data_IF_373777896398
#
_entry.id   IF_373777896398
#
_cell.length_a   1.000
_cell.length_b   1.000
_cell.length_c   1.000
_cell.angle_alpha   90.00
_cell.angle_beta   90.00
_cell.angle_gamma   90.00
#
_symmetry.space_group_name_H-M   'P 1'
#
loop_
_entity.id
_entity.type
_entity.pdbx_description
1 polymer ?
#
# COMPACT_ATOMS: atom_id res chain seq x y z
N UNK A 1 -14.11 0.69 -20.70
CA UNK A 1 -12.93 0.37 -21.56
C UNK A 1 -12.15 -0.31 -20.87
N UNK A 2 -12.14 -1.89 -20.31
CA UNK A 2 -10.75 -2.50 -19.80
C UNK A 2 -9.57 -3.02 -20.96
N UNK A 3 -8.66 -2.32 -20.38
CA UNK A 3 -6.97 -2.68 -20.25
C UNK A 3 -7.07 -4.36 -20.02
N UNK A 4 -6.29 -4.59 -21.28
CA UNK A 4 -6.25 -6.25 -20.38
C UNK A 4 -4.88 -6.35 -20.12
N UNK A 5 -4.38 -7.20 -19.08
CA UNK A 5 -3.15 -7.65 -18.53
C UNK A 5 -2.64 -8.68 -19.24
N UNK A 6 -1.62 -8.51 -19.77
CA UNK A 6 -1.12 -9.34 -20.50
C UNK A 6 -0.22 -10.24 -19.82
N UNK A 7 -0.89 -11.74 -19.70
CA UNK A 7 -0.82 -12.92 -19.41
C UNK A 7 0.38 -13.04 -20.19
N UNK A 8 1.90 -13.54 -19.21
CA UNK A 8 2.91 -14.32 -20.34
C UNK A 8 2.49 -15.51 -19.81
N UNK A 9 2.50 -16.53 -20.34
CA UNK A 9 2.57 -18.43 -20.28
C UNK A 9 3.75 -18.78 -20.31
N UNK A 10 4.90 -18.70 -19.90
CA UNK A 10 5.97 -19.36 -20.20
C UNK A 10 5.60 -21.01 -19.73
N UNK A 11 5.61 -21.59 -20.73
CA UNK A 11 5.10 -23.26 -21.16
C UNK A 11 6.91 -23.92 -20.98
N UNK A 12 7.21 -24.75 -19.84
CA UNK A 12 8.00 -25.59 -19.43
C UNK A 12 8.33 -26.93 -20.23
N UNK A 13 8.99 -26.45 -21.29
CA UNK A 13 9.32 -27.65 -22.21
C UNK A 13 10.33 -28.16 -21.53
N UNK A 14 9.68 -29.75 -21.04
CA UNK A 14 10.96 -30.52 -20.30
C UNK A 14 11.74 -31.54 -21.06
N UNK A 15 12.86 -30.88 -21.65
CA UNK A 15 13.73 -31.59 -21.89
C UNK A 15 15.00 -32.42 -21.04
N UNK A 16 14.61 -33.88 -21.75
CA UNK A 16 15.51 -35.28 -20.96
C UNK A 16 17.04 -34.40 -21.23
N UNK A 17 17.97 -34.42 -20.12
CA UNK A 17 19.21 -34.20 -20.53
C UNK A 17 20.01 -35.61 -19.89
N UNK A 18 21.16 -36.37 -20.46
CA UNK A 18 21.91 -37.76 -19.77
C UNK A 18 22.63 -37.19 -18.78
N UNK A 19 22.95 -38.18 -18.30
CA UNK A 19 24.15 -38.02 -17.12
C UNK A 19 25.27 -37.62 -17.83
N UNK A 20 26.21 -37.17 -17.53
CA UNK A 20 27.72 -37.02 -17.24
C UNK A 20 28.17 -35.45 -17.10
N UNK A 21 29.18 -35.63 -15.57
CA UNK A 21 30.30 -34.76 -15.53
C UNK A 21 30.15 -34.16 -14.39
N UNK A 22 30.65 -34.67 -13.52
CA UNK A 22 31.30 -33.87 -12.05
C UNK A 22 32.14 -32.52 -12.57
N UNK A 23 31.74 -31.63 -12.27
CA UNK A 23 32.42 -30.08 -11.70
C UNK A 23 32.30 -29.78 -10.86
N UNK A 24 33.18 -29.72 -9.83
CA UNK A 24 33.01 -29.04 -8.39
C UNK A 24 33.20 -27.67 -8.59
N UNK A 25 31.65 -26.71 -8.92
CA UNK A 25 31.93 -25.49 -8.43
C UNK A 25 31.02 -25.00 -7.19
N UNK A 26 31.61 -24.36 -5.91
CA UNK A 26 31.18 -24.33 -4.89
C UNK A 26 29.45 -23.90 -5.13
N UNK A 27 28.66 -24.62 -4.81
CA UNK A 27 27.61 -24.16 -4.64
C UNK A 27 26.84 -23.47 -3.79
N UNK A 28 27.28 -22.05 -4.11
CA UNK A 28 26.96 -20.83 -3.07
C UNK A 28 25.25 -21.19 -3.18
N UNK A 29 25.01 -21.62 -1.55
CA UNK A 29 24.12 -21.93 -1.33
C UNK A 29 22.68 -21.03 -1.91
N UNK A 30 22.02 -21.43 -2.29
CA UNK A 30 20.83 -20.30 -3.15
C UNK A 30 20.14 -20.32 -1.71
N UNK A 31 19.60 -18.76 -1.53
CA UNK A 31 18.87 -19.37 -0.64
C UNK A 31 17.78 -20.11 -0.56
N UNK A 32 17.45 -21.24 0.04
CA UNK A 32 16.15 -22.18 0.35
C UNK A 32 15.12 -21.20 0.08
N UNK A 33 13.93 -20.68 -0.75
CA UNK A 33 13.01 -20.46 -0.70
C UNK A 33 11.90 -20.80 0.44
N UNK A 34 10.91 -20.00 0.82
CA UNK A 34 9.89 -21.17 1.61
C UNK A 34 9.69 -22.54 0.76
N UNK A 35 9.66 -23.68 1.95
CA UNK A 35 8.90 -24.53 1.79
C UNK A 35 7.94 -25.57 2.54
N UNK A 36 6.95 -26.53 1.70
CA UNK A 36 6.19 -26.91 2.85
C UNK A 36 6.69 -27.56 3.68
N UNK A 37 6.56 -27.88 5.04
CA UNK A 37 6.89 -29.12 6.04
C UNK A 37 6.19 -30.43 5.64
N UNK A 38 4.95 -30.79 5.35
CA UNK A 38 4.58 -31.63 5.13
C UNK A 38 3.17 -31.62 3.92
N UNK A 39 2.95 -32.79 3.63
CA UNK A 39 2.01 -32.92 2.36
C UNK A 39 0.14 -32.06 2.77
N UNK A 40 0.04 -32.15 3.98
CA UNK A 40 -1.41 -31.72 4.39
C UNK A 40 -0.69 -30.05 4.66
N UNK A 41 -0.02 -29.64 4.85
CA UNK A 41 0.27 -28.20 4.55
C UNK A 41 0.21 -27.73 2.60
N UNK A 42 1.26 -28.58 2.20
CA UNK A 42 1.15 -28.36 0.78
C UNK A 42 -0.62 -28.08 0.24
N UNK A 43 -1.52 -29.14 0.98
CA UNK A 43 -3.14 -29.52 0.28
C UNK A 43 -3.65 -28.22 0.91
N UNK A 44 -3.17 -27.47 2.47
CA UNK A 44 -4.09 -26.34 2.35
C UNK A 44 -3.55 -25.39 1.67
N UNK A 45 -2.18 -25.16 1.44
CA UNK A 45 -1.82 -24.02 0.70
C UNK A 45 -2.66 -24.02 -0.82
N UNK A 46 -2.66 -25.28 -1.17
CA UNK A 46 -3.56 -25.36 -2.47
C UNK A 46 -4.96 -24.93 -2.41
N UNK A 47 -5.13 -24.56 -1.35
CA UNK A 47 -6.68 -24.43 -0.89
C UNK A 47 -6.45 -22.92 -0.82
N UNK A 48 -5.81 -22.35 -0.37
CA UNK A 48 -5.45 -20.47 -0.32
C UNK A 48 -5.08 -20.00 -1.88
N UNK A 49 -4.51 -20.63 -2.47
CA UNK A 49 -3.97 -20.38 -4.05
C UNK A 49 -5.12 -20.94 -4.70
N UNK A 50 -6.47 -21.60 -4.68
CA UNK A 50 -7.29 -21.84 -5.18
C UNK A 50 -8.52 -21.01 -4.72
N UNK A 51 -8.52 -20.52 -3.46
CA UNK A 51 -9.36 -19.29 -3.26
C UNK A 51 -8.99 -17.71 -3.98
N UNK A 52 -7.57 -17.43 -3.75
CA UNK A 52 -6.91 -16.47 -4.26
C UNK A 52 -7.49 -16.18 -5.96
N UNK A 53 -7.12 -17.44 -6.74
CA UNK A 53 -7.49 -17.25 -7.84
C UNK A 53 -8.90 -17.06 -8.41
N UNK A 54 -9.64 -17.60 -7.29
CA UNK A 54 -11.32 -17.41 -7.99
C UNK A 54 -11.86 -15.82 -6.92
N UNK A 55 -10.58 -15.19 -6.77
CA UNK A 55 -10.89 -14.21 -6.08
C UNK A 55 -12.31 -13.86 -5.15
N UNK A 56 -12.17 -15.24 -4.41
CA UNK A 56 -12.68 -15.55 -3.24
C UNK A 56 -12.23 -15.26 -1.81
N UNK A 57 -12.10 -13.50 -1.32
CA UNK A 57 -11.86 -13.01 -0.36
C UNK A 57 -12.26 -13.62 0.92
N UNK A 58 -13.23 -14.31 0.97
CA UNK A 58 -13.55 -14.76 2.26
C UNK A 58 -13.25 -16.21 2.45
N UNK A 59 -13.19 -16.93 1.46
CA UNK A 59 -12.63 -18.65 1.52
C UNK A 59 -11.37 -18.31 1.42
N UNK A 60 -10.59 -16.96 0.84
CA UNK A 60 -9.12 -17.26 0.94
C UNK A 60 -8.59 -16.87 2.31
N UNK A 61 -9.37 -16.02 3.06
CA UNK A 61 -9.35 -15.82 4.66
C UNK A 61 -9.06 -16.90 5.42
N UNK A 62 -10.04 -17.91 5.31
CA UNK A 62 -10.84 -19.15 5.74
C UNK A 62 -9.76 -19.75 5.79
N UNK A 63 -9.18 -20.03 4.32
CA UNK A 63 -7.84 -21.34 4.01
C UNK A 63 -6.77 -20.76 4.76
N UNK A 64 -6.76 -19.15 4.94
CA UNK A 64 -5.26 -18.55 5.75
C UNK A 64 -5.13 -19.25 6.82
N UNK A 65 -6.56 -18.85 7.27
CA UNK A 65 -6.06 -19.24 8.65
C UNK A 65 -6.57 -20.44 8.99
N UNK A 66 -7.05 -21.53 8.19
CA UNK A 66 -6.15 -22.39 8.38
C UNK A 66 -4.84 -22.98 8.53
N UNK A 67 -4.15 -22.91 7.53
CA UNK A 67 -2.44 -23.21 7.31
C UNK A 67 -2.21 -22.38 8.60
N UNK A 68 -2.48 -20.82 9.26
CA UNK A 68 -1.74 -20.35 10.35
C UNK A 68 -1.65 -20.95 11.68
N UNK A 69 -3.32 -21.66 12.19
CA UNK A 69 -3.80 -22.23 13.02
C UNK A 69 -2.77 -24.05 13.28
N UNK A 70 -3.07 -24.60 11.99
CA UNK A 70 -2.63 -25.80 11.75
C UNK A 70 -0.95 -26.33 11.62
N UNK A 71 -0.60 -25.19 10.59
CA UNK A 71 1.15 -25.19 10.77
C UNK A 71 1.52 -24.18 11.18
N UNK A 72 1.74 -24.30 12.57
CA UNK A 72 2.43 -23.04 13.31
C UNK A 72 4.22 -22.78 12.97
N UNK A 73 4.67 -23.65 11.98
CA UNK A 73 6.29 -23.44 11.70
C UNK A 73 6.01 -23.93 10.11
N UNK A 74 5.14 -22.95 9.29
CA UNK A 74 4.79 -22.75 7.87
C UNK A 74 5.76 -21.75 7.83
N UNK A 75 6.37 -21.79 6.50
CA UNK A 75 7.69 -20.91 6.01
C UNK A 75 7.04 -19.84 5.29
N UNK A 76 5.71 -20.27 5.00
CA UNK A 76 4.88 -19.40 4.18
C UNK A 76 4.34 -18.03 5.12
N UNK A 77 4.15 -18.38 6.17
CA UNK A 77 3.76 -17.35 7.23
C UNK A 77 3.59 -15.68 6.82
N UNK A 78 4.89 -14.97 6.42
CA UNK A 78 4.52 -13.55 6.04
C UNK A 78 4.10 -13.33 4.88
N UNK A 79 3.82 -14.28 3.74
CA UNK A 79 3.37 -14.36 2.77
C UNK A 79 1.66 -14.11 2.91
N UNK A 80 1.24 -15.30 4.15
CA UNK A 80 0.26 -15.32 4.22
C UNK A 80 -1.17 -14.61 4.82
N UNK A 81 0.25 -14.00 5.91
CA UNK A 81 -0.07 -12.67 6.52
C UNK A 81 -0.52 -11.71 5.51
N UNK A 82 0.68 -11.05 4.44
CA UNK A 82 0.21 -10.03 3.25
C UNK A 82 -0.99 -10.11 2.49
N UNK A 83 -0.90 -11.73 2.36
CA UNK A 83 -2.22 -12.15 1.56
C UNK A 83 -3.71 -12.00 2.28
N UNK A 84 -3.89 -12.36 3.07
CA UNK A 84 -5.01 -11.80 4.06
C UNK A 84 -5.34 -10.51 4.48
N UNK A 85 -4.50 -9.66 4.49
CA UNK A 85 -4.11 -8.11 4.83
C UNK A 85 -5.21 -7.47 3.34
N UNK A 86 -4.69 -8.02 2.49
CA UNK A 86 -5.02 -7.41 0.44
C UNK A 86 -6.39 -8.01 0.79
N UNK A 87 -7.19 -9.20 0.97
CA UNK A 87 -8.12 -10.02 0.86
C UNK A 87 -8.86 -9.06 1.43
N UNK A 88 -8.60 -9.16 2.98
CA UNK A 88 -9.46 -7.59 4.10
C UNK A 88 -9.34 -6.43 3.12
N UNK A 89 -8.65 -5.91 2.45
CA UNK A 89 -8.51 -4.38 2.10
C UNK A 89 -9.57 -4.50 0.84
N UNK A 90 -9.46 -5.77 -0.29
CA UNK A 90 -10.65 -5.33 -1.64
C UNK A 90 -12.12 -5.99 -0.82
N UNK A 91 -12.31 -6.17 0.20
CA UNK A 91 -13.30 -6.64 0.64
C UNK A 91 -13.71 -5.79 0.99
N UNK A 92 -13.06 -4.48 1.25
CA UNK A 92 -13.48 -3.22 2.21
C UNK A 92 -13.82 -3.52 3.93
N UNK A 93 -13.25 -4.41 3.82
CA UNK A 93 -13.38 -4.75 5.24
C UNK A 93 -12.28 -4.36 5.93
N UNK A 94 -12.38 -3.33 6.55
CA UNK A 94 -11.09 -2.08 7.46
C UNK A 94 -10.93 -3.02 8.44
N UNK A 95 -12.45 -3.36 9.48
CA UNK A 95 -11.43 -3.92 10.68
C UNK A 95 -10.88 -5.07 10.76
N UNK A 96 -10.66 -5.98 9.55
CA UNK A 96 -9.80 -7.12 9.24
C UNK A 96 -8.76 -6.72 8.66
N UNK A 97 -8.30 -5.66 7.92
CA UNK A 97 -7.41 -4.85 7.66
C UNK A 97 -6.32 -4.53 8.34
N UNK A 98 -7.00 -3.71 9.47
CA UNK A 98 -5.73 -3.28 10.98
C UNK A 98 -5.81 -5.01 11.50
N UNK A 99 -6.21 -5.86 11.76
CA UNK A 99 -5.92 -6.84 12.21
C UNK A 99 -5.04 -7.33 11.46
N UNK A 100 -5.04 -7.26 10.84
CA UNK A 100 -3.90 -8.69 9.45
C UNK A 100 -2.73 -7.39 9.71
N UNK A 101 -3.01 -6.36 8.90
CA UNK A 101 -1.22 -5.72 8.90
C UNK A 101 -0.89 -5.62 10.19
N UNK A 102 -1.42 -5.41 11.59
CA UNK A 102 -0.94 -5.49 12.82
C UNK A 102 -0.26 -6.74 13.57
N UNK A 103 -1.10 -7.93 12.57
CA UNK A 103 -0.27 -9.10 12.67
C UNK A 103 0.69 -9.28 11.75
N UNK A 104 0.92 -8.79 10.26
CA UNK A 104 2.30 -8.27 9.92
C UNK A 104 3.43 -7.78 10.59
N UNK A 105 3.24 -6.82 11.55
CA UNK A 105 3.92 -6.11 12.19
C UNK A 105 4.59 -6.70 13.50
N UNK A 106 3.73 -7.41 14.24
CA UNK A 106 3.80 -8.43 15.10
C UNK A 106 4.78 -9.60 14.63
N UNK A 107 4.92 -10.10 13.28
CA UNK A 107 5.68 -11.03 12.97
C UNK A 107 7.19 -10.58 12.31
N UNK A 108 7.04 -9.50 11.61
CA UNK A 108 8.45 -8.68 11.49
C UNK A 108 8.19 -6.71 11.99
N UNK A 109 8.88 -6.71 13.10
CA UNK A 109 8.46 -5.42 13.39
C UNK A 109 9.78 -4.46 12.66
N UNK A 110 10.16 -4.90 11.33
CA UNK A 110 10.76 -4.05 10.54
C UNK A 110 10.10 -4.12 9.34
N UNK A 111 8.84 -4.40 9.00
CA UNK A 111 7.91 -3.81 8.20
C UNK A 111 7.66 -2.79 8.18
N UNK A 112 8.59 -1.88 6.78
CA UNK A 112 8.25 -0.49 7.16
C UNK A 112 6.85 0.00 6.15
N UNK A 113 6.35 -0.96 5.53
CA UNK A 113 5.08 -1.04 4.31
C UNK A 113 4.11 -1.24 4.93
N UNK A 114 3.89 -2.37 5.89
CA UNK A 114 3.08 -2.87 6.74
C UNK A 114 1.97 -1.39 7.18
N UNK A 115 3.21 -1.03 8.13
CA UNK A 115 2.93 0.50 8.96
C UNK A 115 2.60 1.49 8.14
N UNK A 116 3.52 2.18 7.10
CA UNK A 116 2.34 2.98 6.19
C UNK A 116 1.43 2.66 5.75
N UNK A 117 1.28 1.69 5.17
CA UNK A 117 0.06 1.08 4.87
C UNK A 117 -1.34 0.82 5.81
N UNK A 118 -1.01 0.77 7.23
CA UNK A 118 -1.50 0.96 7.92
C UNK A 118 -2.13 2.35 8.69
N UNK A 119 -0.81 3.37 8.35
CA UNK A 119 -1.05 4.71 8.59
C UNK A 119 -2.15 5.23 7.72
N UNK A 120 -1.96 4.97 6.18
CA UNK A 120 -3.25 5.44 5.08
C UNK A 120 -4.08 5.45 5.35
N UNK A 121 -4.55 3.84 5.91
CA UNK A 121 -5.99 2.78 5.34
C UNK A 121 -6.78 3.98 6.80
N UNK A 122 -6.09 3.99 8.16
CA UNK A 122 -6.32 4.37 9.21
C UNK A 122 -6.88 5.81 8.78
N UNK A 123 -5.99 6.49 8.17
CA UNK A 123 -6.26 7.68 7.63
C UNK A 123 -7.09 7.95 6.61
N UNK A 124 -7.49 7.57 5.49
CA UNK A 124 -8.43 7.14 5.40
C UNK A 124 -9.90 6.67 5.75
N UNK A 125 -10.36 5.98 6.70
CA UNK A 125 -11.62 5.63 7.34
C UNK A 125 -11.48 6.46 8.67
N UNK A 126 -10.80 7.32 9.16
CA UNK A 126 -11.18 8.00 10.44
C UNK A 126 -11.87 9.26 9.76
N UNK A 127 -13.16 9.70 10.91
CA UNK A 127 -13.84 10.62 10.35
C UNK A 127 -13.79 11.89 11.13
N UNK A 128 -13.95 13.47 11.04
CA UNK A 128 -14.41 14.43 11.79
C UNK A 128 -15.15 14.00 12.77
N UNK A 129 -15.91 13.18 13.17
CA UNK A 129 -17.19 12.96 14.11
C UNK A 129 -16.89 11.72 14.74
N UNK A 130 -15.66 10.78 14.62
CA UNK A 130 -15.73 9.67 15.04
C UNK A 130 -15.44 9.47 16.89
N UNK A 131 -15.51 9.06 17.84
CA UNK A 131 -15.67 9.16 19.17
C UNK A 131 -14.48 8.22 19.19
N UNK A 132 -13.45 7.87 18.54
CA UNK A 132 -12.17 7.16 18.63
C UNK A 132 -11.24 8.22 17.76
N UNK A 133 -11.37 9.33 16.92
CA UNK A 133 -10.78 10.40 16.36
C UNK A 133 -9.44 10.27 16.90
N UNK A 134 -9.28 10.91 17.60
CA UNK A 134 -7.94 11.12 18.38
C UNK A 134 -7.07 10.23 18.97
N UNK A 135 -7.49 9.27 19.05
CA UNK A 135 -6.56 8.10 19.03
C UNK A 135 -6.64 7.28 17.73
N UNK A 136 -7.19 7.17 16.75
CA UNK A 136 -6.93 6.67 15.37
C UNK A 136 -6.22 7.66 14.85
N UNK A 137 -6.17 9.26 14.67
CA UNK A 137 -5.12 10.08 14.39
C UNK A 137 -3.59 9.87 14.90
N UNK A 138 -3.65 9.97 16.28
CA UNK A 138 -2.75 9.47 17.26
C UNK A 138 -1.58 7.59 16.07
N UNK A 139 -2.46 6.75 15.68
CA UNK A 139 -2.17 5.83 15.31
C UNK A 139 -1.60 6.07 13.99
N UNK A 140 -2.18 6.89 12.99
CA UNK A 140 -1.83 7.48 12.11
C UNK A 140 -0.04 7.96 11.97
N UNK A 141 -0.38 9.23 12.68
CA UNK A 141 1.22 9.52 13.34
C UNK A 141 2.36 8.63 13.63
N UNK A 142 2.21 7.44 14.83
CA UNK A 142 2.64 6.61 15.06
C UNK A 142 3.35 5.65 14.46
N UNK A 143 2.26 5.14 13.48
CA UNK A 143 2.48 4.33 12.42
C UNK A 143 3.44 4.76 11.10
N UNK A 144 3.06 5.98 10.50
CA UNK A 144 3.89 6.75 9.18
C UNK A 144 4.96 7.47 9.95
N UNK A 145 5.76 7.34 10.95
CA UNK A 145 6.85 7.82 11.67
C UNK A 145 7.32 7.21 11.68
N UNK A 146 7.38 5.85 12.23
CA UNK A 146 7.78 4.83 12.53
C UNK A 146 8.24 4.03 11.14
N UNK A 147 7.39 4.07 10.22
CA UNK A 147 7.46 3.95 9.04
C UNK A 147 8.72 4.21 8.11
N UNK A 148 8.89 5.33 8.14
CA UNK A 148 9.75 6.36 8.02
C UNK A 148 11.02 6.29 8.66
N UNK A 149 10.93 6.27 9.80
CA UNK A 149 12.01 5.91 10.60
C UNK A 149 12.78 4.88 9.97
N UNK A 150 12.27 3.58 9.89
CA UNK A 150 12.31 2.38 9.45
C UNK A 150 12.81 1.98 7.76
N UNK A 151 12.40 2.99 6.99
CA UNK A 151 13.01 3.31 5.36
C UNK A 151 13.76 3.81 5.28
N UNK A 152 14.39 4.88 6.45
CA UNK A 152 15.41 5.51 6.30
C UNK A 152 16.55 4.56 6.00
N UNK A 153 16.75 3.04 7.32
CA UNK A 153 17.75 2.47 7.61
C UNK A 153 17.35 1.32 6.82
N UNK A 154 16.39 0.87 5.60
CA UNK A 154 15.99 -0.32 4.86
C UNK A 154 17.04 -0.35 4.28
N UNK A 155 17.27 -1.72 4.11
CA UNK A 155 18.34 -2.11 2.49
C UNK A 155 17.79 -1.44 1.14
N UNK A 156 18.60 -0.99 0.76
CA UNK A 156 18.85 -0.88 -0.72
C UNK A 156 18.98 -2.13 -1.63
N UNK A 157 19.24 -3.59 -1.03
CA UNK A 157 18.68 -4.43 -1.73
C UNK A 157 17.26 -4.77 -2.19
N UNK A 158 16.54 -5.24 -2.81
CA UNK A 158 15.31 -5.98 -2.63
C UNK A 158 14.92 -6.76 -2.08
N UNK A 159 13.91 -7.32 -1.27
CA UNK A 159 13.89 -8.58 -0.50
C UNK A 159 13.46 -10.08 -1.41
N UNK A 160 14.21 -10.94 -1.14
CA UNK A 160 13.65 -12.18 -1.72
C UNK A 160 12.11 -12.05 -1.75
N UNK A 161 11.79 -12.37 -3.68
CA UNK A 161 10.43 -12.47 -3.55
C UNK A 161 9.56 -11.37 -4.42
N UNK A 162 10.45 -10.14 -4.18
CA UNK A 162 10.58 -8.71 -4.85
C UNK A 162 10.30 -8.75 -6.13
N UNK A 163 9.11 -8.18 -6.81
CA UNK A 163 8.81 -8.47 -8.06
C UNK A 163 9.62 -7.48 -8.94
N UNK A 164 10.66 -6.93 -9.36
CA UNK A 164 11.41 -5.72 -10.30
C UNK A 164 12.49 -5.59 -9.83
N UNK A 165 12.83 -4.85 -10.67
CA UNK A 165 14.53 -4.67 -10.24
C UNK A 165 15.00 -3.86 -9.27
N UNK A 166 16.29 -3.21 -9.29
CA UNK A 166 16.36 -2.69 -7.75
C UNK A 166 16.49 -1.47 -8.12
N UNK A 167 16.13 -0.32 -9.28
CA UNK A 167 15.08 0.45 -9.93
C UNK A 167 14.06 0.55 -9.43
N UNK A 168 13.17 -0.19 -9.71
CA UNK A 168 11.76 -0.27 -8.92
C UNK A 168 11.76 -0.44 -7.83
N UNK A 169 12.56 -1.01 -7.33
CA UNK A 169 12.65 -1.52 -5.46
C UNK A 169 13.11 0.29 -4.76
N UNK A 170 13.76 0.70 -5.53
CA UNK A 170 14.41 2.50 -4.84
C UNK A 170 12.96 2.92 -5.16
N UNK A 171 12.21 3.23 -6.27
CA UNK A 171 11.41 3.67 -6.70
C UNK A 171 9.81 3.28 -5.32
N UNK A 172 9.46 2.05 -5.37
CA UNK A 172 8.68 1.38 -4.38
C UNK A 172 9.52 2.90 -2.77
N UNK A 173 10.41 2.51 -2.53
CA UNK A 173 10.73 2.86 -1.01
C UNK A 173 10.37 4.38 -0.82
N UNK A 174 10.30 5.00 -2.30
CA UNK A 174 10.04 6.78 -2.52
C UNK A 174 8.44 6.90 -2.30
N UNK A 175 7.75 5.97 -3.28
CA UNK A 175 6.51 6.36 -3.38
C UNK A 175 5.60 5.49 -1.57
N UNK A 176 6.33 4.68 -0.98
CA UNK A 176 5.90 4.45 0.23
C UNK A 176 6.37 6.00 1.04
N UNK A 177 7.07 6.25 1.43
CA UNK A 177 7.84 7.85 1.64
C UNK A 177 6.70 8.91 1.72
N UNK A 178 5.85 8.78 0.45
CA UNK A 178 5.45 9.70 -0.02
C UNK A 178 3.85 9.29 0.56
N UNK A 179 3.47 7.67 0.72
CA UNK A 179 2.53 6.78 0.74
C UNK A 179 2.16 8.02 2.59
N UNK A 180 3.96 7.63 3.36
CA UNK A 180 3.31 7.96 4.50
C UNK A 180 3.35 9.30 5.24
N UNK A 181 4.06 10.58 4.17
CA UNK A 181 3.63 11.69 4.70
C UNK A 181 2.21 11.73 4.25
N UNK A 182 1.73 11.33 3.26
CA UNK A 182 0.22 11.69 2.88
C UNK A 182 -0.77 11.09 3.65
N UNK A 183 -0.57 10.15 4.45
CA UNK A 183 -1.36 9.64 5.70
C UNK A 183 -1.36 10.97 6.93
N UNK A 184 0.10 11.38 7.03
CA UNK A 184 0.19 12.50 8.20
C UNK A 184 -0.52 14.07 7.70
N UNK A 185 -0.68 13.89 6.22
CA UNK A 185 -1.39 15.06 5.92
C UNK A 185 -3.00 14.78 6.16
N UNK A 186 -3.49 14.17 5.80
CA UNK A 186 -4.66 13.73 5.86
C UNK A 186 -4.80 13.32 7.37
N UNK A 187 -4.26 13.37 8.61
CA UNK A 187 -4.50 12.97 10.13
C UNK A 187 -4.44 14.89 10.42
N UNK A 188 -3.42 15.96 10.02
CA UNK A 188 -3.51 17.26 10.27
C UNK A 188 -4.55 17.67 9.43
N UNK A 189 -5.28 17.37 8.30
CA UNK A 189 -7.03 18.28 7.75
C UNK A 189 -7.32 17.79 9.42
N UNK A 190 -7.72 16.51 9.48
CA UNK A 190 -8.84 16.24 10.30
C UNK A 190 -8.87 17.01 11.82
N UNK A 191 -7.57 17.06 11.76
CA UNK A 191 -7.32 18.62 13.31
C UNK A 191 -7.00 19.49 12.46
N UNK A 192 -7.50 20.04 11.53
CA UNK A 192 -7.72 22.02 10.66
C UNK A 192 -6.53 22.03 10.89
N UNK A 193 -5.43 21.22 10.90
CA UNK A 193 -3.52 22.33 10.79
C UNK A 193 -3.58 22.43 9.41
N UNK A 194 -3.94 22.88 8.52
CA UNK A 194 -4.20 22.97 7.27
C UNK A 194 -2.80 23.33 6.59
N UNK A 195 -2.04 24.15 7.11
CA UNK A 195 -0.74 24.54 6.76
C UNK A 195 0.62 23.20 6.61
N UNK A 196 0.31 22.54 7.90
CA UNK A 196 0.79 21.37 8.09
C UNK A 196 0.66 20.69 7.46
N UNK A 197 -0.29 20.17 6.85
CA UNK A 197 -1.06 18.93 5.76
C UNK A 197 -0.75 19.66 4.56
N UNK A 198 -0.51 21.11 4.10
CA UNK A 198 0.01 21.29 3.25
C UNK A 198 1.74 20.94 2.89
N UNK A 199 2.07 21.30 3.74
CA UNK A 199 3.40 20.73 4.06
C UNK A 199 3.61 19.31 3.78
N UNK A 200 3.06 18.53 4.28
CA UNK A 200 3.08 16.85 4.26
C UNK A 200 2.58 16.73 2.80
N UNK A 201 1.41 16.72 2.27
CA UNK A 201 1.21 16.80 1.02
C UNK A 201 2.85 16.92 -0.13
N UNK A 202 2.81 18.39 0.04
CA UNK A 202 3.94 18.46 -1.01
C UNK A 202 5.45 17.82 -0.81
N UNK A 203 5.40 17.51 0.56
CA UNK A 203 6.88 16.69 1.00
C UNK A 203 6.18 15.40 0.14
N UNK A 204 5.23 14.51 0.41
CA UNK A 204 4.96 13.84 -0.21
C UNK A 204 4.82 13.45 -1.82
N UNK A 205 4.22 14.38 -2.36
CA UNK A 205 5.01 14.87 -4.01
C UNK A 205 5.82 15.10 -4.44
N UNK A 206 6.81 15.82 -3.98
CA UNK A 206 8.36 16.17 -4.09
C UNK A 206 8.97 15.15 -4.57
N UNK A 207 8.95 13.93 -3.67
CA UNK A 207 9.86 12.46 -3.68
C UNK A 207 9.54 11.40 -3.69
N UNK A 208 8.02 11.52 -3.89
CA UNK A 208 7.97 10.13 -4.98
C UNK A 208 7.97 9.84 -6.09
N UNK A 209 8.42 8.35 -6.52
CA UNK A 209 8.76 8.15 -7.69
C UNK A 209 7.81 8.41 -9.29
N UNK A 210 6.07 8.34 -8.42
CA UNK A 210 5.30 8.10 -9.37
C UNK A 210 4.26 9.40 -8.49
N UNK A 211 3.82 10.57 -9.12
CA UNK A 211 2.38 11.45 -8.79
C UNK A 211 1.66 10.62 -8.38
N UNK A 212 1.04 11.01 -7.21
CA UNK A 212 0.11 10.60 -6.79
C UNK A 212 -1.06 11.56 -6.88
N UNK A 213 -2.03 11.29 -8.00
CA UNK A 213 -3.29 11.62 -8.39
C UNK A 213 -4.43 11.84 -7.12
N UNK A 214 -4.26 11.36 -6.06
CA UNK A 214 -5.00 11.25 -5.12
C UNK A 214 -4.54 12.40 -4.14
N UNK A 215 -2.77 12.49 -3.94
CA UNK A 215 -2.49 13.03 -2.97
C UNK A 215 -2.48 14.88 -3.48
N UNK A 216 -2.73 14.55 -4.85
CA UNK A 216 -2.74 16.16 -5.20
C UNK A 216 -4.01 16.34 -4.91
N UNK A 217 -5.24 15.69 -5.13
CA UNK A 217 -6.69 16.09 -4.81
C UNK A 217 -6.73 16.64 -3.73
N UNK A 218 -6.03 15.79 -2.64
CA UNK A 218 -6.06 15.82 -1.24
C UNK A 218 -5.64 17.64 -1.12
N UNK A 219 -4.29 17.99 -1.50
CA UNK A 219 -3.40 19.01 -1.77
C UNK A 219 -4.62 20.06 -1.57
N UNK A 220 -5.59 19.89 -2.89
CA UNK A 220 -6.19 20.72 -3.59
C UNK A 220 -7.12 21.62 -2.74
N UNK A 221 -7.67 20.34 -1.85
CA UNK A 221 -8.84 20.42 -0.76
C UNK A 221 -8.15 21.32 0.46
N UNK A 222 -6.63 20.73 0.86
CA UNK A 222 -6.27 21.47 1.90
C UNK A 222 -5.93 23.23 1.20
N UNK A 223 -5.63 23.52 0.57
CA UNK A 223 -5.44 24.49 0.18
C UNK A 223 -7.04 25.31 0.42
N UNK A 224 -8.11 24.66 -0.50
CA UNK A 224 -9.33 25.62 -0.28
C UNK A 224 -9.22 25.72 1.57
N UNK A 225 -9.14 25.00 2.09
CA UNK A 225 -9.39 24.91 3.86
C UNK A 225 -8.73 26.20 4.25
N UNK A 226 -7.38 26.31 3.85
CA UNK A 226 -6.28 27.62 4.30
C UNK A 226 -6.58 28.65 3.23
N UNK A 227 -7.85 28.67 2.39
CA UNK A 227 -7.97 29.95 1.96
C UNK A 227 -7.26 30.29 0.45
N UNK A 228 -6.46 29.73 0.34
CA UNK A 228 -5.22 29.56 -0.88
C UNK A 228 -5.66 29.04 -1.74
N UNK A 229 -7.10 29.52 -3.03
CA UNK A 229 -8.27 29.11 -3.58
C UNK A 229 -7.67 28.82 -5.08
N UNK A 230 -6.04 29.85 -5.40
CA UNK A 230 -5.60 30.11 -6.95
C UNK A 230 -4.60 28.86 -6.72
N UNK A 231 -3.84 28.48 -5.36
CA UNK A 231 -3.05 27.10 -5.63
C UNK A 231 -4.25 25.83 -5.40
N UNK A 232 -5.12 26.00 -5.14
CA UNK A 232 -6.42 24.95 -4.73
C UNK A 232 -6.75 24.97 -6.06
N UNK A 233 -7.15 26.01 -7.26
CA UNK A 233 -8.16 25.78 -8.58
C UNK A 233 -6.37 25.29 -9.13
N UNK A 234 -5.39 25.96 -9.45
CA UNK A 234 -4.51 25.07 -9.99
C UNK A 234 -3.92 23.92 -9.99
N UNK A 235 -4.08 23.23 -8.39
CA UNK A 235 -4.00 21.90 -7.85
C UNK A 235 -4.46 20.77 -8.68
N UNK A 236 -5.97 21.34 -8.45
CA UNK A 236 -7.08 21.05 -9.11
C UNK A 236 -7.38 20.25 -10.85
N UNK A 237 -6.56 21.38 -11.41
CA UNK A 237 -6.40 21.66 -12.55
C UNK A 237 -5.34 20.11 -13.09
N UNK A 238 -4.14 20.49 -12.22
CA UNK A 238 -3.45 19.28 -12.40
C UNK A 238 -4.05 18.01 -12.34
N UNK A 239 -4.83 17.30 -11.62
CA UNK A 239 -5.34 15.99 -11.38
C UNK A 239 -6.46 16.07 -12.28
N UNK A 240 -6.86 17.00 -13.05
CA UNK A 240 -8.10 16.68 -14.16
C UNK A 240 -7.45 16.49 -15.60
N UNK A 241 -6.35 17.15 -15.64
CA UNK A 241 -5.15 17.16 -16.75
C UNK A 241 -5.04 15.78 -16.87
N UNK A 242 -4.75 14.87 -15.84
CA UNK A 242 -4.15 13.70 -15.33
C UNK A 242 -4.76 12.64 -16.23
N UNK A 243 -4.25 12.17 -17.58
CA UNK A 243 -5.25 10.71 -18.08
C UNK A 243 -5.26 9.38 -17.48
N UNK A 244 -4.72 9.38 -16.00
CA UNK A 244 -4.85 8.07 -15.90
C UNK A 244 -5.28 8.18 -14.51
N UNK A 245 -5.58 9.29 -14.12
CA UNK A 245 -6.34 9.52 -12.60
C UNK A 245 -7.64 8.86 -12.11
N UNK A 246 -8.12 8.36 -11.68
CA UNK A 246 -9.67 7.55 -11.42
C UNK A 246 -10.45 8.58 -11.26
N UNK A 247 -11.69 8.25 -12.19
CA UNK A 247 -12.79 9.02 -12.12
C UNK A 247 -13.04 9.61 -11.20
N UNK A 248 -13.23 8.98 -9.96
CA UNK A 248 -14.13 9.24 -8.90
C UNK A 248 -12.90 10.23 -8.08
N UNK A 249 -11.15 10.47 -7.88
CA UNK A 249 -10.19 11.40 -8.07
C UNK A 249 -10.51 12.62 -8.73
N UNK A 250 -10.88 12.39 -10.04
CA UNK A 250 -11.04 13.63 -10.55
C UNK A 250 -12.40 14.58 -10.01
N UNK A 251 -13.57 13.59 -9.83
CA UNK A 251 -14.61 13.99 -9.53
C UNK A 251 -14.47 15.02 -8.34
N UNK A 252 -13.54 14.41 -7.16
CA UNK A 252 -13.30 15.15 -6.14
C UNK A 252 -12.41 15.82 -6.59
N UNK A 253 -11.85 16.06 -7.65
CA UNK A 253 -10.59 17.81 -7.74
C UNK A 253 -11.61 18.63 -8.50
N UNK A 254 -12.66 18.28 -9.15
CA UNK A 254 -13.42 19.11 -10.13
C UNK A 254 -14.14 19.55 -8.66
N UNK A 255 -15.25 19.30 -8.10
CA UNK A 255 -15.74 19.64 -6.91
C UNK A 255 -14.82 20.56 -6.00
N UNK A 256 -13.49 20.39 -5.54
CA UNK A 256 -12.54 21.47 -5.01
C UNK A 256 -12.23 22.57 -5.13
N UNK A 257 -12.29 22.57 -7.36
CA UNK A 257 -12.25 23.42 -7.97
C UNK A 257 -13.50 24.87 -7.76
N UNK A 258 -14.66 24.08 -7.92
CA UNK A 258 -15.53 24.43 -7.97
C UNK A 258 -15.55 25.76 -6.63
N UNK A 259 -15.63 25.09 -5.96
CA UNK A 259 -15.59 25.35 -4.23
C UNK A 259 -14.69 26.79 -4.36
N UNK A 260 -13.37 26.24 -4.53
CA UNK A 260 -12.94 27.28 -4.36
C UNK A 260 -12.49 28.32 -5.05
N UNK A 261 -13.30 28.47 -6.40
CA UNK A 261 -13.98 29.28 -7.44
C UNK A 261 -14.85 30.08 -6.70
N UNK A 262 -16.09 29.19 -6.35
CA UNK A 262 -16.99 30.11 -5.79
C UNK A 262 -16.29 31.10 -4.19
N UNK A 263 -15.65 30.37 -3.39
CA UNK A 263 -15.03 31.18 -2.08
C UNK A 263 -14.34 32.15 -2.46
N UNK A 264 -13.37 32.32 -3.84
CA UNK A 264 -12.50 33.33 -4.12
C UNK A 264 -13.27 34.69 -4.45
N UNK A 265 -14.58 34.01 -5.19
CA UNK A 265 -15.74 34.91 -5.80
C UNK A 265 -16.30 35.90 -4.60
N UNK A 266 -16.33 35.12 -3.68
CA UNK A 266 -17.14 35.59 -2.33
C UNK A 266 -16.07 36.38 -1.46
N UNK A 267 -14.73 36.24 -1.43
CA UNK A 267 -13.87 36.78 -0.77
C UNK A 267 -13.50 38.33 -1.50
N UNK A 268 -13.89 38.41 -2.82
CA UNK A 268 -13.64 39.72 -3.62
C UNK A 268 -14.37 40.67 -3.50
N UNK A 269 -15.80 40.70 -2.85
CA UNK A 269 -16.60 41.25 -2.99
C UNK A 269 -16.72 41.96 -1.23
#
# INVERSE_FOLDING_TARGET
MRVPFMAHIAAFVLTAMPLAAYQQAAQQAAPQGPHPKSQKEVDALKQVQAAAQASNYDAEIAAINNVLENFADTDYKPMLLSMAMDAAQRKGDYPQTVVWGERIIQNDPKDFSARILLAADIAQHTRENDLDKDQSLKKVDDYAHQGLDLLKTASDTPPVGFNGTAADYAAFKKDQAGLAEAAIGQADELRKKYPEAIEQYKTALNDAAHPNSTTLAFLSRAYVENKQYDDAIATADKVLAMSDAPSQVKQFAQAQKDNATKLKAAASK
#
